data_IF_892912320414
#
_entry.id   IF_892912320414
#
_cell.length_a   1.000
_cell.length_b   1.000
_cell.length_c   1.000
_cell.angle_alpha   90.00
_cell.angle_beta   90.00
_cell.angle_gamma   90.00
#
_symmetry.space_group_name_H-M   'P 1'
#
loop_
_entity.id
_entity.type
_entity.pdbx_description
1 polymer ?
#
# COMPACT_ATOMS: atom_id res chain seq x y z
N UNK A 1 -12.98 7.35 31.25
CA UNK A 1 -12.58 8.39 30.35
C UNK A 1 -12.44 8.30 28.96
N UNK A 2 -12.83 9.67 28.15
CA UNK A 2 -12.72 8.81 26.62
C UNK A 2 -11.34 8.45 26.23
N UNK A 3 -11.60 7.37 25.65
CA UNK A 3 -10.66 6.69 24.92
C UNK A 3 -9.67 7.66 23.67
N UNK A 4 -8.90 8.61 23.80
CA UNK A 4 -8.63 9.28 22.58
C UNK A 4 -8.14 7.68 21.69
N UNK A 5 -9.01 8.08 20.08
CA UNK A 5 -8.58 7.39 18.97
C UNK A 5 -6.65 7.16 19.06
N UNK A 6 -6.18 6.04 18.73
CA UNK A 6 -4.84 5.82 18.58
C UNK A 6 -4.52 6.39 17.93
N UNK A 7 -2.58 6.79 17.50
CA UNK A 7 -1.74 7.32 16.37
C UNK A 7 -1.08 6.52 15.55
N UNK A 8 -1.67 6.14 14.71
CA UNK A 8 -0.98 5.57 14.01
C UNK A 8 0.35 5.42 12.85
N UNK A 9 1.48 5.48 12.85
CA UNK A 9 2.71 5.48 12.12
C UNK A 9 2.45 4.44 10.99
N UNK A 10 2.73 5.01 9.79
CA UNK A 10 2.67 3.60 8.28
C UNK A 10 3.98 4.06 8.01
N UNK A 11 5.16 3.57 7.80
CA UNK A 11 6.39 3.74 6.85
C UNK A 11 6.10 3.19 5.44
N UNK A 12 6.04 4.32 4.69
CA UNK A 12 6.06 3.82 3.22
C UNK A 12 5.02 4.66 2.43
N UNK A 13 5.45 5.59 1.82
CA UNK A 13 4.28 6.48 0.93
C UNK A 13 3.60 5.33 -0.18
N UNK A 14 3.73 4.27 -0.45
CA UNK A 14 3.42 3.43 -1.62
C UNK A 14 1.94 3.26 -1.43
N UNK A 15 1.74 2.28 -2.43
CA UNK A 15 0.01 2.20 -2.82
C UNK A 15 -0.68 1.97 -1.46
N UNK A 16 -0.29 0.82 -0.82
CA UNK A 16 -0.76 0.21 0.60
C UNK A 16 -0.80 1.45 1.85
N UNK A 17 0.52 2.37 1.70
CA UNK A 17 0.42 2.72 3.02
C UNK A 17 -0.49 4.21 2.76
N UNK A 18 -0.31 4.71 1.13
CA UNK A 18 -1.56 5.79 0.87
C UNK A 18 -3.08 5.40 1.19
N UNK A 19 -3.66 4.09 0.76
CA UNK A 19 -4.62 3.49 0.63
C UNK A 19 -5.30 3.73 2.29
N UNK A 20 -4.26 3.03 2.67
CA UNK A 20 -4.01 3.04 4.54
C UNK A 20 -4.85 4.92 5.16
N UNK A 21 -3.50 5.35 4.90
CA UNK A 21 -3.80 6.75 4.82
C UNK A 21 -5.10 7.63 5.01
N UNK A 22 -5.78 7.07 3.84
CA UNK A 22 -6.58 7.65 3.24
C UNK A 22 -8.09 7.04 4.16
N UNK A 23 -7.89 5.98 4.19
CA UNK A 23 -8.84 5.02 4.90
C UNK A 23 -9.07 5.98 6.61
N UNK A 24 -7.70 5.97 7.20
CA UNK A 24 -7.56 6.68 8.58
C UNK A 24 -8.11 8.39 8.61
N UNK A 25 -7.65 9.00 7.66
CA UNK A 25 -7.99 10.22 7.57
C UNK A 25 -9.85 10.01 7.19
N UNK A 26 -10.36 9.30 6.83
CA UNK A 26 -11.69 9.53 6.26
C UNK A 26 -12.71 8.87 7.87
N UNK A 27 -11.82 8.39 8.36
CA UNK A 27 -12.21 7.62 9.56
C UNK A 27 -11.48 8.55 10.99
N UNK A 28 -11.25 9.71 10.75
CA UNK A 28 -10.75 10.98 11.57
C UNK A 28 -9.91 10.09 12.61
N UNK A 29 -8.91 9.21 12.54
CA UNK A 29 -8.08 8.44 13.10
C UNK A 29 -6.72 9.18 12.88
N UNK A 30 -6.15 9.67 14.16
CA UNK A 30 -4.53 10.36 13.55
C UNK A 30 -3.63 9.15 13.37
N UNK A 31 -2.80 9.86 12.29
CA UNK A 31 -1.80 9.16 11.34
C UNK A 31 -0.71 9.66 10.92
N UNK A 32 0.49 9.38 10.94
CA UNK A 32 1.99 9.91 10.08
C UNK A 32 2.35 9.04 8.95
N UNK A 33 2.54 9.45 7.99
CA UNK A 33 3.53 7.89 6.77
C UNK A 33 4.64 9.08 6.49
N UNK A 34 5.54 8.04 7.29
CA UNK A 34 7.37 7.83 6.76
C UNK A 34 7.69 7.43 5.38
N UNK A 35 8.24 8.28 4.71
CA UNK A 35 8.63 7.51 3.55
C UNK A 35 10.23 8.38 3.05
N UNK A 36 10.89 7.10 2.98
CA UNK A 36 12.47 7.40 2.50
C UNK A 36 12.76 8.28 1.89
N UNK A 37 11.89 8.04 0.25
CA UNK A 37 12.58 9.28 -1.00
C UNK A 37 11.83 10.55 -0.82
N UNK A 38 12.63 10.89 -1.39
CA UNK A 38 12.81 12.88 -1.29
C UNK A 38 11.48 13.16 -1.99
N UNK A 39 11.31 12.27 -3.47
CA UNK A 39 10.39 12.50 -4.27
C UNK A 39 9.46 11.04 -4.60
N UNK A 40 8.48 10.53 -4.27
CA UNK A 40 7.85 9.48 -4.81
C UNK A 40 7.32 9.34 -6.32
N UNK A 41 8.73 8.70 -7.03
CA UNK A 41 8.47 8.32 -8.27
C UNK A 41 8.06 7.06 -8.44
N UNK A 42 6.88 6.87 -9.06
CA UNK A 42 6.59 5.16 -9.26
C UNK A 42 6.64 5.01 -10.87
N UNK A 43 7.79 3.83 -11.10
CA UNK A 43 7.96 2.90 -12.34
C UNK A 43 7.05 2.78 -12.92
N UNK A 44 6.97 3.02 -14.20
CA UNK A 44 5.86 3.10 -14.85
C UNK A 44 5.47 1.61 -15.30
N UNK A 45 4.24 1.40 -14.91
CA UNK A 45 3.56 -0.11 -15.62
C UNK A 45 1.73 0.34 -15.09
N UNK A 46 1.81 -0.43 -16.67
CA UNK A 46 0.08 -0.47 -16.47
C UNK A 46 -0.60 -1.19 -15.09
N UNK A 47 -1.55 -0.41 -14.31
CA UNK A 47 -1.74 -1.66 -13.53
C UNK A 47 -3.64 -1.97 -14.16
N UNK A 48 -4.16 -3.04 -13.45
CA UNK A 48 -5.67 -3.20 -13.72
C UNK A 48 -6.37 -3.65 -12.44
N UNK A 49 -7.65 -2.89 -12.00
CA UNK A 49 -8.07 -3.17 -10.94
C UNK A 49 -9.96 -3.51 -11.35
N UNK A 50 -10.22 -5.03 -10.45
CA UNK A 50 -11.87 -5.43 -11.06
C UNK A 50 -11.98 -5.57 -9.40
N UNK A 51 -13.53 -6.28 -9.85
CA UNK A 51 -14.68 -5.85 -8.74
C UNK A 51 -14.20 -6.20 -7.04
N UNK A 52 -13.49 -6.85 -7.33
CA UNK A 52 -12.54 -7.45 -5.55
C UNK A 52 -12.22 -5.65 -5.06
N UNK A 53 -11.49 -5.03 -6.02
CA UNK A 53 -11.15 -3.56 -5.19
C UNK A 53 -11.84 -2.51 -5.50
N UNK A 54 -12.90 -2.36 -6.80
CA UNK A 54 -13.30 -1.21 -6.69
C UNK A 54 -14.71 -1.00 -5.93
N UNK A 55 -15.03 -1.32 -5.09
CA UNK A 55 -16.29 -1.39 -4.12
C UNK A 55 -15.69 0.17 -2.67
N UNK A 56 -13.81 -1.30 -2.67
CA UNK A 56 -13.72 -0.22 -1.54
C UNK A 56 -13.08 1.65 -1.88
N UNK A 57 -12.89 1.50 -3.88
CA UNK A 57 -12.33 2.30 -3.97
C UNK A 57 -13.39 3.62 -4.37
N UNK A 58 -14.57 2.83 -4.41
CA UNK A 58 -15.51 4.10 -4.63
C UNK A 58 -15.72 4.75 -2.99
N UNK A 59 -16.00 3.74 -2.45
CA UNK A 59 -16.00 3.80 -0.46
C UNK A 59 -15.32 5.02 -0.23
N UNK A 60 -13.71 5.05 -1.03
CA UNK A 60 -12.86 6.32 -0.62
C UNK A 60 -13.42 7.45 -1.75
N UNK A 61 -14.35 7.52 -1.95
CA UNK A 61 -14.33 8.54 -3.33
C UNK A 61 -13.16 8.87 -4.36
N UNK A 62 -12.28 7.65 -4.55
CA UNK A 62 -11.41 7.42 -5.61
C UNK A 62 -11.54 7.14 -6.84
N UNK A 63 -12.54 6.11 -6.95
CA UNK A 63 -13.10 5.51 -7.97
C UNK A 63 -13.76 6.82 -9.77
N UNK A 64 -13.95 7.35 -9.12
CA UNK A 64 -14.52 8.29 -9.92
C UNK A 64 -13.67 9.31 -10.68
N UNK A 65 -12.57 9.15 -10.25
CA UNK A 65 -11.13 10.19 -10.76
C UNK A 65 -10.19 9.14 -11.35
N UNK A 66 -10.42 8.13 -10.82
CA UNK A 66 -9.45 7.34 -11.21
C UNK A 66 -9.84 6.49 -12.38
N UNK A 67 -11.52 6.19 -12.79
CA UNK A 67 -12.42 6.21 -13.81
C UNK A 67 -11.80 7.19 -15.13
N UNK A 68 -11.45 8.52 -14.73
CA UNK A 68 -11.17 9.65 -15.64
C UNK A 68 -9.80 9.61 -16.56
N UNK A 69 -8.78 9.43 -15.69
CA UNK A 69 -7.51 8.30 -16.06
C UNK A 69 -7.24 6.88 -16.60
N UNK A 70 -8.31 6.26 -16.72
CA UNK A 70 -8.06 4.63 -17.29
C UNK A 70 -8.77 4.71 -18.40
N UNK A 71 -8.33 3.61 -18.78
CA UNK A 71 -9.08 3.03 -20.43
C UNK A 71 -9.83 1.57 -19.79
N UNK A 72 -10.83 1.20 -20.55
CA UNK A 72 -11.70 0.25 -20.45
C UNK A 72 -10.68 -1.06 -20.61
N UNK A 73 -10.28 -2.63 -19.97
CA UNK A 73 -10.05 -3.69 -20.06
C UNK A 73 -11.38 -4.44 -21.03
N UNK A 74 -11.43 -4.31 -21.99
CA UNK A 74 -12.72 -5.09 -22.56
C UNK A 74 -12.25 -6.43 -22.74
N UNK A 75 -11.20 -6.90 -22.80
CA UNK A 75 -10.64 -8.27 -23.38
C UNK A 75 -9.15 -8.12 -22.79
N UNK A 76 -8.88 -9.48 -22.81
CA UNK A 76 -7.36 -10.25 -22.66
C UNK A 76 -7.00 -11.08 -23.75
N UNK A 77 -6.38 -11.25 -24.63
CA UNK A 77 -6.47 -12.47 -25.32
C UNK A 77 -4.72 -13.09 -24.95
N UNK A 78 -4.73 -14.22 -25.16
CA UNK A 78 -3.36 -14.71 -25.05
C UNK A 78 -3.16 -15.60 -26.34
N UNK A 79 -1.86 -15.98 -26.53
CA UNK A 79 -1.45 -15.84 -27.76
C UNK A 79 -0.25 -16.70 -27.32
N UNK A 80 0.00 -17.75 -28.43
CA UNK A 80 1.36 -18.71 -28.02
C UNK A 80 2.46 -17.62 -29.28
N UNK A 81 3.46 -18.57 -29.30
CA UNK A 81 4.95 -17.63 -29.35
C UNK A 81 5.09 -17.47 -31.05
N UNK A 82 4.16 -18.49 -31.72
CA UNK A 82 3.73 -18.00 -33.19
C UNK A 82 2.32 -17.35 -33.58
N UNK A 83 2.32 -16.48 -32.66
CA UNK A 83 1.24 -15.55 -32.14
C UNK A 83 -0.45 -16.75 -32.89
N UNK A 84 -0.71 -17.63 -32.64
CA UNK A 84 -2.02 -18.20 -32.83
C UNK A 84 -2.86 -17.87 -31.31
N UNK A 85 -3.67 -17.50 -31.51
CA UNK A 85 -4.86 -16.83 -30.05
C UNK A 85 -5.12 -18.38 -29.38
N UNK A 86 -4.97 -18.49 -28.28
CA UNK A 86 -4.85 -19.51 -27.60
C UNK A 86 -6.43 -19.10 -26.36
N UNK A 87 -6.41 -18.62 -26.67
CA UNK A 87 -8.08 -17.83 -25.10
C UNK A 87 -7.88 -16.76 -25.43
N UNK A 88 -9.34 -16.25 -25.01
CA UNK A 88 -9.75 -14.48 -24.37
C UNK A 88 -10.22 -14.87 -23.76
N UNK A 89 -9.98 -13.76 -22.58
CA UNK A 89 -10.42 -13.39 -21.04
C UNK A 89 -11.76 -12.16 -21.29
N UNK A 90 -13.12 -12.58 -22.01
CA UNK A 90 -14.18 -11.04 -21.58
C UNK A 90 -14.03 -10.32 -20.32
N UNK A 91 -13.55 -9.18 -20.44
CA UNK A 91 -13.45 -8.40 -19.73
C UNK A 91 -14.95 -7.83 -18.86
N UNK A 92 -16.03 -7.35 -20.00
CA UNK A 92 -17.00 -6.90 -20.37
C UNK A 92 -18.88 -7.78 -19.65
N UNK A 93 -18.68 -8.82 -20.06
CA UNK A 93 -19.85 -9.65 -18.66
C UNK A 93 -19.38 -9.43 -17.76
N UNK A 94 -18.46 -8.95 -17.01
CA UNK A 94 -17.88 -9.00 -15.40
C UNK A 94 -18.48 -7.84 -15.27
N UNK A 95 -18.99 -6.67 -15.80
CA UNK A 95 -19.57 -5.40 -15.00
C UNK A 95 -21.43 -5.98 -15.10
N UNK A 96 -21.74 -6.65 -15.88
CA UNK A 96 -23.30 -7.29 -15.48
C UNK A 96 -23.48 -8.19 -14.52
N UNK A 97 -22.16 -8.76 -14.43
CA UNK A 97 -21.91 -10.09 -13.36
C UNK A 97 -22.12 -9.64 -12.16
N UNK A 98 -20.84 -8.72 -12.08
CA UNK A 98 -20.47 -8.35 -10.63
C UNK A 98 -20.47 -7.00 -10.35
N UNK A 99 -21.38 -5.89 -11.32
CA UNK A 99 -21.16 -4.54 -10.83
C UNK A 99 -19.99 -3.83 -11.50
N UNK A 100 -19.03 -4.43 -11.91
CA UNK A 100 -17.78 -3.36 -11.80
C UNK A 100 -16.84 -4.46 -13.18
N UNK A 101 -16.81 -3.09 -14.38
CA UNK A 101 -16.37 -3.36 -15.53
C UNK A 101 -14.48 -3.74 -15.08
N UNK A 102 -13.65 -4.24 -15.59
CA UNK A 102 -12.42 -3.70 -15.25
C UNK A 102 -11.76 -2.36 -15.83
N UNK A 103 -10.74 -1.82 -15.36
CA UNK A 103 -10.19 -0.88 -15.59
C UNK A 103 -8.62 -0.72 -15.54
N UNK A 104 -8.27 -0.14 -16.97
CA UNK A 104 -6.79 -0.17 -16.98
C UNK A 104 -5.97 1.37 -16.63
N UNK A 105 -5.46 1.37 -16.33
CA UNK A 105 -4.17 2.70 -16.26
C UNK A 105 -2.80 2.64 -15.39
N UNK A 106 -2.18 3.97 -15.84
CA UNK A 106 -0.95 4.18 -15.07
C UNK A 106 -0.60 3.85 -13.50
N UNK A 107 0.03 3.06 -13.27
CA UNK A 107 0.59 3.12 -11.64
C UNK A 107 0.98 4.69 -11.42
N UNK A 108 2.06 5.17 -11.73
CA UNK A 108 2.05 6.67 -11.55
C UNK A 108 0.87 7.79 -11.61
N UNK A 109 0.18 7.77 -12.49
CA UNK A 109 -1.31 8.52 -12.19
C UNK A 109 -2.28 8.35 -10.86
N UNK A 110 -2.68 6.56 -10.39
CA UNK A 110 -3.00 6.11 -9.75
C UNK A 110 -2.55 6.97 -8.11
N UNK A 111 -0.86 6.47 -8.26
CA UNK A 111 -0.23 6.90 -6.65
C UNK A 111 -0.18 8.78 -6.84
N UNK A 112 -0.54 9.20 -7.67
CA UNK A 112 -0.47 10.58 -7.76
C UNK A 112 -1.99 11.17 -7.25
N UNK A 113 -3.09 10.57 -8.01
CA UNK A 113 -4.27 10.37 -7.21
C UNK A 113 -4.31 10.03 -5.95
N UNK A 114 -3.86 9.29 -5.21
CA UNK A 114 -4.10 8.67 -3.93
C UNK A 114 -3.22 9.74 -3.36
N UNK A 115 -2.09 10.18 -3.55
CA UNK A 115 -1.27 11.62 -2.81
C UNK A 115 -2.02 12.39 -2.92
N UNK A 116 -2.82 12.82 -3.83
CA UNK A 116 -3.64 14.09 -3.17
C UNK A 116 -4.89 13.75 -2.82
N UNK A 117 -5.06 12.74 -1.95
CA UNK A 117 -6.29 12.65 -1.15
C UNK A 117 -5.79 12.48 0.01
N UNK A 118 -3.93 12.64 0.69
CA UNK A 118 -3.46 12.88 1.36
C UNK A 118 -3.03 14.58 2.31
N UNK A 119 -3.71 14.90 3.30
CA UNK A 119 -2.98 16.21 3.83
C UNK A 119 -1.57 16.48 3.09
N UNK A 120 -0.83 16.89 3.20
CA UNK A 120 0.44 17.36 2.47
C UNK A 120 1.32 17.24 4.02
N UNK A 121 0.70 17.71 5.35
CA UNK A 121 1.42 17.59 6.87
C UNK A 121 1.43 16.05 7.37
N UNK A 122 0.74 15.12 6.69
CA UNK A 122 0.90 13.79 7.08
C UNK A 122 1.95 12.82 6.31
N UNK A 123 2.58 13.58 5.61
CA UNK A 123 3.56 12.90 5.20
C UNK A 123 4.55 13.13 5.21
N UNK A 124 5.59 12.72 6.11
CA UNK A 124 7.31 13.21 5.91
C UNK A 124 8.08 12.20 5.35
N UNK A 125 8.41 12.94 4.11
CA UNK A 125 9.70 12.70 3.63
C UNK A 125 11.35 12.48 4.20
N UNK A 126 12.21 11.52 3.21
CA UNK A 126 13.62 11.92 3.92
C UNK A 126 13.10 11.02 4.93
N UNK A 127 12.60 10.16 4.88
CA UNK A 127 12.22 9.55 6.54
C UNK A 127 12.51 8.12 6.30
N UNK A 128 13.80 7.61 6.49
CA UNK A 128 14.05 6.17 5.75
C UNK A 128 14.26 5.28 7.29
N UNK A 129 13.50 4.39 7.50
CA UNK A 129 13.11 3.91 9.13
C UNK A 129 14.20 2.96 8.63
N UNK A 130 15.22 2.61 9.85
CA UNK A 130 16.57 1.43 9.89
C UNK A 130 15.92 0.32 11.26
N UNK A 131 15.08 0.85 11.77
CA UNK A 131 14.98 -0.24 13.17
C UNK A 131 13.71 0.73 13.33
N UNK A 132 12.88 -0.74 14.15
CA UNK A 132 11.50 -0.42 14.92
C UNK A 132 11.66 -0.82 16.18
N UNK A 133 10.92 -0.29 17.08
CA UNK A 133 10.96 -0.76 19.14
C UNK A 133 9.85 -0.81 19.39
N UNK A 134 8.84 -1.93 19.86
CA UNK A 134 7.93 -1.85 20.49
C UNK A 134 8.36 -2.18 21.89
N UNK A 135 7.39 -0.93 22.92
CA UNK A 135 7.20 -1.14 24.08
C UNK A 135 5.95 -1.79 24.48
N UNK A 136 5.68 -1.53 25.84
CA UNK A 136 4.41 -1.79 26.32
C UNK A 136 3.22 -1.19 26.06
N UNK A 137 3.65 0.02 25.53
CA UNK A 137 2.67 1.00 25.13
C UNK A 137 2.22 1.56 24.34
N UNK A 138 3.78 2.01 24.00
CA UNK A 138 3.75 2.29 22.20
C UNK A 138 4.59 1.80 21.22
N UNK A 139 4.74 2.23 19.94
CA UNK A 139 5.55 1.59 19.18
C UNK A 139 6.46 2.56 18.67
N UNK A 140 7.82 2.49 18.59
CA UNK A 140 8.48 3.68 17.75
C UNK A 140 9.79 3.62 16.93
N UNK A 141 9.93 3.96 15.31
CA UNK A 141 10.54 4.13 14.90
C UNK A 141 11.96 4.88 14.66
N UNK A 142 12.86 4.68 14.38
CA UNK A 142 14.16 5.35 14.41
C UNK A 142 14.55 5.35 13.20
N UNK A 143 14.59 6.65 12.38
CA UNK A 143 15.25 7.08 11.12
C UNK A 143 16.61 7.00 10.91
N UNK A 144 16.91 7.07 9.44
CA UNK A 144 18.94 7.33 9.28
C UNK A 144 19.52 8.46 9.40
N UNK A 145 18.49 9.71 9.42
CA UNK A 145 18.76 10.92 10.18
C UNK A 145 18.82 11.07 11.67
N UNK A 146 18.95 9.80 12.56
CA UNK A 146 18.58 9.80 13.58
C UNK A 146 17.41 10.34 14.36
N UNK A 147 16.45 11.01 13.51
CA UNK A 147 15.67 11.42 14.43
C UNK A 147 14.10 10.04 14.44
N UNK A 148 13.97 9.96 15.88
CA UNK A 148 12.78 9.23 16.50
C UNK A 148 11.77 9.56 16.49
N UNK A 149 10.49 8.43 15.83
CA UNK A 149 9.01 8.89 15.93
C UNK A 149 8.73 7.80 16.86
N UNK A 150 7.32 8.55 17.66
CA UNK A 150 6.28 7.50 18.52
C UNK A 150 4.86 7.35 18.20
N UNK A 151 3.81 6.73 18.04
CA UNK A 151 3.23 6.49 18.19
C UNK A 151 2.15 4.89 18.55
N UNK A 152 0.77 5.01 18.78
CA UNK A 152 0.25 3.71 19.58
C UNK A 152 0.40 2.56 18.67
N UNK A 153 0.38 2.36 17.47
CA UNK A 153 0.54 1.84 16.28
C UNK A 153 1.40 1.86 14.82
N UNK A 154 2.56 0.51 14.98
CA UNK A 154 2.92 0.87 13.40
C UNK A 154 2.93 0.16 12.88
N UNK A 155 2.57 0.19 11.21
CA UNK A 155 2.16 -0.08 10.22
C UNK A 155 3.62 -0.65 9.22
N UNK A 156 4.01 -1.44 8.38
CA UNK A 156 4.50 -1.60 7.47
C UNK A 156 4.44 -1.67 6.35
N UNK A 157 4.56 -0.36 5.54
CA UNK A 157 3.24 -0.27 3.78
C UNK A 157 5.29 -0.25 2.74
N UNK A 158 6.48 -0.84 3.83
CA UNK A 158 8.01 -0.34 2.95
C UNK A 158 8.08 -1.16 1.84
N UNK A 159 7.49 -2.31 1.55
CA UNK A 159 7.60 -2.78 0.04
C UNK A 159 8.25 -4.08 1.07
N UNK A 160 9.28 -4.98 -0.37
CA UNK A 160 9.80 -6.01 -0.61
C UNK A 160 11.14 -5.76 0.66
N UNK A 161 11.59 -4.46 0.45
CA UNK A 161 12.75 -4.47 1.25
C UNK A 161 12.58 -3.64 2.72
N UNK A 162 11.88 -4.19 3.06
CA UNK A 162 10.86 -3.71 4.42
C UNK A 162 12.08 -3.79 5.64
N UNK A 163 12.26 -2.62 6.29
CA UNK A 163 12.57 -2.31 7.46
C UNK A 163 11.89 -2.73 8.70
N UNK A 164 10.81 -2.58 8.21
CA UNK A 164 9.68 -2.89 9.60
C UNK A 164 10.08 -4.54 9.66
N UNK A 165 9.62 -5.42 8.35
CA UNK A 165 9.68 -6.84 8.28
C UNK A 165 11.10 -6.97 8.98
N UNK A 166 11.94 -6.59 8.39
CA UNK A 166 13.42 -7.02 8.99
C UNK A 166 13.63 -6.93 10.45
N UNK A 167 12.78 -5.74 11.50
CA UNK A 167 13.13 -5.62 12.90
C UNK A 167 12.01 -6.61 13.55
N UNK A 168 10.86 -6.75 13.06
CA UNK A 168 10.42 -8.01 13.57
C UNK A 168 10.70 -9.05 14.00
N UNK A 169 11.38 -9.67 12.70
CA UNK A 169 11.89 -10.61 12.04
C UNK A 169 13.62 -11.31 13.45
N UNK A 170 14.05 -10.34 13.34
CA UNK A 170 14.88 -10.23 14.22
C UNK A 170 14.59 -10.04 15.78
N UNK A 171 13.45 -9.29 16.13
CA UNK A 171 12.84 -9.84 17.53
C UNK A 171 12.52 -11.16 17.71
N UNK A 172 11.72 -11.88 16.68
CA UNK A 172 10.93 -13.21 16.79
C UNK A 172 12.37 -13.82 16.64
N UNK A 173 13.45 -13.97 15.98
CA UNK A 173 14.32 -14.73 16.02
C UNK A 173 15.32 -14.92 17.38
N UNK A 174 15.34 -13.54 18.24
CA UNK A 174 15.94 -13.34 19.51
C UNK A 174 15.02 -14.47 20.53
N UNK A 175 13.91 -13.92 19.88
CA UNK A 175 12.83 -14.74 21.22
C UNK A 175 12.73 -16.21 20.56
N UNK A 176 13.35 -16.76 19.62
CA UNK A 176 12.89 -18.37 19.21
C UNK A 176 11.35 -18.78 18.96
N UNK A 177 10.95 -17.84 18.66
CA UNK A 177 9.50 -17.69 17.91
C UNK A 177 9.36 -17.54 16.41
N UNK A 178 10.46 -17.33 15.96
CA UNK A 178 9.85 -17.15 14.19
C UNK A 178 9.65 -18.89 13.63
N UNK A 179 8.87 -18.50 12.51
CA UNK A 179 8.56 -19.63 12.30
C UNK A 179 9.47 -20.71 11.36
N UNK A 180 9.34 -22.01 11.70
CA UNK A 180 10.24 -23.21 11.01
C UNK A 180 10.42 -22.63 9.37
N UNK A 181 9.38 -22.21 8.72
CA UNK A 181 9.36 -22.00 7.37
C UNK A 181 10.45 -20.41 7.21
N UNK A 182 10.58 -19.63 7.93
CA UNK A 182 11.07 -18.22 7.64
C UNK A 182 12.26 -18.56 8.33
N UNK A 183 12.97 -19.67 9.17
CA UNK A 183 14.33 -20.08 9.69
C UNK A 183 15.19 -20.80 7.73
N UNK A 184 14.46 -21.31 7.17
CA UNK A 184 15.03 -21.69 5.85
C UNK A 184 15.62 -21.06 4.89
N UNK A 185 16.56 -20.84 4.60
CA UNK A 185 17.32 -19.95 3.23
C UNK A 185 16.29 -20.78 2.30
N UNK A 186 15.27 -19.79 1.55
CA UNK A 186 14.92 -20.06 -0.12
C UNK A 186 16.10 -20.64 -1.14
N UNK A 187 16.18 -22.07 -1.06
CA UNK A 187 17.12 -22.40 -2.13
C UNK A 187 16.56 -22.21 -3.19
#
# INVERSE_FOLDING_TARGET
MAQTSPKVMIVGAGLGGLVLGILLEKMGIEYDIFERSAICKPYGAGMSVGANIMPLLEQLDILPELKKLSLPATTMDIYSEDMNLMGSMLGAEHETEVGYGNILFSRPEFHKLLLSKIPAHRIHYNKKVTSVEQTETHALIRCADGQTHEGDILIGADGAYSAVRTSIYNELKKDNKLPANDIQEMN
#
